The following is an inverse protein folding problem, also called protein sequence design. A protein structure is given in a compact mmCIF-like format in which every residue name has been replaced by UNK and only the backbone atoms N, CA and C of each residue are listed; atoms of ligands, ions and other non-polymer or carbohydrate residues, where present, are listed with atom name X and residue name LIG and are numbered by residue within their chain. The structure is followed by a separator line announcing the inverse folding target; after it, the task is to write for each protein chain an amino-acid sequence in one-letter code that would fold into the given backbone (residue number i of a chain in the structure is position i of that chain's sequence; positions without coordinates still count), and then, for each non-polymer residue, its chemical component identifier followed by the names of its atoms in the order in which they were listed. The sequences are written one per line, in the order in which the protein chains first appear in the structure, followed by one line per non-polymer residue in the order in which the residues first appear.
data_IF_609678113960
#
_entry.id   IF_609678113960
#
_cell.length_a   1.000
_cell.length_b   1.000
_cell.length_c   1.000
_cell.angle_alpha   90.00
_cell.angle_beta   90.00
_cell.angle_gamma   90.00
#
_symmetry.space_group_name_H-M   'P 1'
#
loop_
_entity.id
_entity.type
_entity.pdbx_description
1 polymer ?
#
# COMPACT_ATOMS: atom_id res chain seq x y z
N UNK A 1 8.55 16.70 30.23
CA UNK A 1 6.90 16.09 29.98
C UNK A 1 6.26 17.34 29.51
N UNK A 2 6.53 18.79 29.58
CA UNK A 2 5.78 20.01 29.06
C UNK A 2 5.68 19.82 27.49
N UNK A 3 4.79 19.87 27.15
CA UNK A 3 4.77 20.10 25.73
C UNK A 3 3.48 21.38 25.58
N UNK A 4 3.65 22.51 24.60
CA UNK A 4 3.32 23.55 23.80
C UNK A 4 3.21 22.85 22.85
N UNK A 5 1.56 23.54 22.53
CA UNK A 5 0.69 23.33 20.96
C UNK A 5 1.15 24.19 20.43
N UNK A 6 1.52 24.16 18.86
CA UNK A 6 1.55 24.45 17.86
C UNK A 6 0.69 26.07 17.26
N UNK A 7 1.06 27.34 16.76
CA UNK A 7 0.01 28.55 16.94
C UNK A 7 -0.81 27.76 15.75
N UNK A 8 -2.18 28.11 16.18
CA UNK A 8 -2.51 29.16 16.82
C UNK A 8 -2.93 28.80 18.23
N UNK A 9 -3.23 27.62 18.36
CA UNK A 9 -3.65 27.21 19.86
C UNK A 9 -2.71 27.51 21.36
N UNK A 10 -1.19 27.25 21.29
CA UNK A 10 -0.31 27.67 22.00
C UNK A 10 -0.64 27.34 23.76
N UNK A 11 -1.72 26.38 23.51
CA UNK A 11 -1.64 25.46 24.91
C UNK A 11 -0.69 24.44 25.53
N UNK A 12 -0.26 24.78 26.76
CA UNK A 12 0.28 24.01 27.21
C UNK A 12 0.10 22.86 28.39
N UNK A 13 0.34 21.46 27.98
CA UNK A 13 -0.27 20.52 28.56
C UNK A 13 1.33 18.99 29.22
N UNK A 14 1.10 18.42 29.86
CA UNK A 14 1.94 17.35 30.29
C UNK A 14 1.73 15.93 29.33
N UNK A 15 2.33 15.95 28.75
CA UNK A 15 2.67 14.77 27.66
C UNK A 15 1.96 13.20 28.21
N UNK A 16 2.09 12.98 29.42
CA UNK A 16 2.08 11.73 30.46
C UNK A 16 0.51 11.93 30.31
N UNK A 17 -0.01 12.78 31.35
CA UNK A 17 -1.37 12.59 31.82
C UNK A 17 -2.03 13.21 30.51
N UNK A 18 -1.89 13.83 30.22
CA UNK A 18 -2.49 15.18 28.75
C UNK A 18 -3.28 16.35 29.66
N UNK A 19 -2.88 16.77 30.80
CA UNK A 19 -3.76 17.70 31.58
C UNK A 19 -2.70 18.69 31.61
N UNK A 20 -3.52 20.11 31.83
CA UNK A 20 -2.88 21.70 31.89
C UNK A 20 -1.64 21.70 32.28
N UNK A 21 -0.74 22.18 31.76
CA UNK A 21 0.85 22.46 32.42
C UNK A 21 1.03 23.48 33.45
N UNK A 22 -0.24 24.19 34.08
CA UNK A 22 -0.24 25.51 35.08
C UNK A 22 -0.62 24.71 36.27
N UNK A 23 -1.60 23.52 36.04
CA UNK A 23 -1.64 22.61 37.37
C UNK A 23 -0.59 21.38 38.17
N UNK A 24 0.87 21.06 37.03
CA UNK A 24 2.01 20.56 37.19
C UNK A 24 2.87 21.37 38.36
N UNK A 25 3.70 21.01 39.38
CA UNK A 25 3.87 21.33 39.99
C UNK A 25 4.41 20.56 41.56
N UNK A 26 5.51 21.55 42.79
CA UNK A 26 5.19 19.93 43.92
C UNK A 26 4.26 19.27 44.07
N UNK A 27 3.01 19.68 43.85
CA UNK A 27 1.90 19.11 44.73
C UNK A 27 1.35 18.08 43.22
N UNK A 28 2.16 18.07 42.45
CA UNK A 28 2.06 16.56 40.90
C UNK A 28 3.16 15.84 41.33
N UNK A 29 3.95 15.92 42.18
CA UNK A 29 5.48 15.66 42.07
C UNK A 29 6.79 16.04 41.29
N UNK A 30 6.31 17.39 41.58
CA UNK A 30 7.21 18.80 40.17
C UNK A 30 6.98 18.95 39.04
N UNK A 31 7.38 19.35 38.34
CA UNK A 31 7.57 20.11 37.16
C UNK A 31 7.79 19.28 35.94
N UNK A 32 8.54 18.01 35.98
CA UNK A 32 9.03 17.01 35.02
C UNK A 32 8.86 16.44 35.76
N UNK A 33 7.95 15.62 36.68
CA UNK A 33 7.53 14.21 37.20
C UNK A 33 5.72 14.64 37.56
N UNK A 34 5.20 13.54 37.03
CA UNK A 34 3.38 13.41 36.99
C UNK A 34 3.36 12.04 37.63
N UNK A 35 3.18 12.32 39.21
CA UNK A 35 1.93 11.29 39.94
C UNK A 35 1.00 11.07 39.96
N UNK A 36 0.20 11.80 39.21
CA UNK A 36 -0.88 11.75 38.16
C UNK A 36 -1.12 10.43 37.85
N UNK A 37 -0.08 10.62 36.41
CA UNK A 37 0.13 9.39 35.45
C UNK A 37 0.64 8.27 35.91
N UNK A 38 1.53 8.41 37.28
CA UNK A 38 1.81 7.02 38.05
C UNK A 38 0.45 6.38 38.70
N UNK A 39 -0.13 6.96 39.20
CA UNK A 39 -1.36 6.55 40.04
C UNK A 39 -2.14 5.94 38.85
N UNK A 40 -2.26 6.68 37.99
CA UNK A 40 -3.40 6.18 37.03
C UNK A 40 -3.23 5.14 36.25
N UNK A 41 -1.76 5.05 36.08
CA UNK A 41 -1.01 4.11 35.31
C UNK A 41 -1.37 2.61 36.64
N UNK A 42 -0.76 2.99 37.85
CA UNK A 42 -1.22 1.43 39.11
C UNK A 42 -3.11 1.24 39.10
N UNK A 43 -3.68 2.56 39.06
CA UNK A 43 -4.98 1.97 39.47
C UNK A 43 -5.91 1.48 37.99
N UNK A 44 -5.06 1.16 36.62
CA UNK A 44 -5.78 0.56 35.53
C UNK A 44 -6.56 1.71 34.51
N UNK A 45 -6.50 2.70 35.30
CA UNK A 45 -7.60 3.95 34.74
C UNK A 45 -7.00 3.92 33.31
N UNK A 46 -5.75 4.61 32.90
CA UNK A 46 -5.04 4.47 31.37
C UNK A 46 -5.36 3.54 30.84
N UNK A 47 -5.45 2.18 31.01
CA UNK A 47 -5.46 1.42 30.01
C UNK A 47 -6.09 1.13 28.82
N UNK A 48 -7.51 1.69 29.45
CA UNK A 48 -8.78 1.93 28.57
C UNK A 48 -8.71 2.64 27.39
N UNK A 49 -7.92 3.97 27.84
CA UNK A 49 -7.72 4.94 26.60
C UNK A 49 -6.71 4.49 25.69
N UNK A 50 -5.89 4.05 26.34
CA UNK A 50 -4.56 3.50 25.40
C UNK A 50 -5.31 2.49 24.59
N UNK A 51 -5.72 0.85 25.25
CA UNK A 51 -6.37 -0.13 24.70
C UNK A 51 -6.89 0.83 23.29
N UNK A 52 -8.42 1.57 23.28
CA UNK A 52 -8.89 2.00 22.47
C UNK A 52 -7.53 2.81 21.55
N UNK A 53 -6.48 2.84 21.71
CA UNK A 53 -5.58 3.90 20.80
C UNK A 53 -4.94 2.37 20.16
N UNK A 54 -4.58 1.62 20.33
CA UNK A 54 -3.95 0.54 20.39
C UNK A 54 -5.16 -0.20 19.00
N UNK A 55 -6.20 -0.20 20.19
CA UNK A 55 -6.91 -0.55 18.65
C UNK A 55 -7.42 -0.22 17.49
N UNK A 56 -7.54 1.29 17.60
CA UNK A 56 -7.76 2.50 16.65
C UNK A 56 -6.42 2.14 15.05
N UNK A 57 -5.09 1.73 16.06
CA UNK A 57 -4.11 1.70 15.23
C UNK A 57 -3.75 0.23 14.74
N UNK A 58 -4.19 -0.73 15.40
CA UNK A 58 -4.27 -1.64 14.50
C UNK A 58 -5.56 -1.91 13.55
N UNK A 59 -6.28 -1.28 13.53
CA UNK A 59 -7.80 -1.46 12.53
C UNK A 59 -6.99 -0.29 11.41
N UNK A 60 -6.29 0.59 11.62
CA UNK A 60 -5.37 1.18 10.59
C UNK A 60 -4.39 0.28 9.62
N UNK A 61 -3.14 -0.23 10.31
CA UNK A 61 -2.64 -0.90 9.75
C UNK A 61 -3.20 -1.99 9.04
N UNK A 62 -3.97 -2.91 9.84
CA UNK A 62 -4.71 -4.12 8.74
C UNK A 62 -5.43 -3.26 7.72
N UNK A 63 -6.49 -2.37 7.48
CA UNK A 63 -6.86 -1.31 6.24
C UNK A 63 -5.28 -1.41 5.46
N UNK A 64 -4.39 -0.94 5.67
CA UNK A 64 -2.97 -0.44 5.09
C UNK A 64 -2.77 -1.70 4.30
N UNK A 65 -2.53 -2.26 5.20
CA UNK A 65 -2.13 -3.99 4.32
C UNK A 65 -2.59 -4.46 3.65
N UNK A 66 -4.08 -4.65 3.44
CA UNK A 66 -5.13 -5.21 2.44
C UNK A 66 -5.19 -4.08 1.58
N UNK A 67 -5.59 -2.96 1.43
CA UNK A 67 -5.42 -2.09 0.60
C UNK A 67 -3.73 -2.33 -0.25
N UNK A 68 -2.74 -2.10 0.06
CA UNK A 68 -1.72 -2.07 -0.71
C UNK A 68 -1.94 -3.30 -1.87
N UNK A 69 -1.84 -4.38 -0.96
CA UNK A 69 -1.58 -5.67 -1.56
C UNK A 69 -3.51 -5.60 -3.42
N UNK A 70 -3.94 -4.47 -2.51
CA UNK A 70 -5.24 -4.49 -3.47
C UNK A 70 -4.57 -3.62 -4.47
N UNK A 71 -3.90 -2.63 -4.54
CA UNK A 71 -3.75 -1.76 -5.61
C UNK A 71 -2.78 -2.66 -6.31
N UNK A 72 -1.43 -3.39 -5.67
CA UNK A 72 -0.41 -4.03 -6.31
C UNK A 72 -1.08 -5.32 -7.59
N UNK A 73 -1.79 -5.48 -6.95
CA UNK A 73 -3.29 -6.67 -8.23
C UNK A 73 -3.70 -6.06 -8.87
N UNK A 74 -4.29 -5.22 -8.64
CA UNK A 74 -4.80 -4.06 -10.00
C UNK A 74 -3.11 -4.16 -10.97
N UNK A 75 -2.33 -3.23 -10.25
CA UNK A 75 -1.56 -2.82 -11.60
C UNK A 75 -0.69 -4.04 -12.25
N UNK A 76 -0.54 -5.24 -11.48
CA UNK A 76 -0.28 -6.15 -12.44
C UNK A 76 -1.21 -6.87 -13.21
N UNK A 77 -2.29 -6.91 -12.76
CA UNK A 77 -3.35 -7.09 -13.39
C UNK A 77 -3.49 -6.45 -15.39
N UNK A 78 -3.52 -4.84 -14.64
CA UNK A 78 -3.10 -3.98 -16.10
C UNK A 78 -2.07 -4.22 -16.53
N UNK A 79 -0.77 -4.54 -16.26
CA UNK A 79 0.41 -5.05 -17.45
C UNK A 79 0.10 -6.86 -17.59
N UNK A 80 -0.62 -7.19 -16.97
CA UNK A 80 -1.07 -8.77 -17.96
C UNK A 80 -1.97 -8.40 -18.95
N UNK A 81 -2.97 -7.62 -18.67
CA UNK A 81 -3.41 -6.99 -20.01
C UNK A 81 -2.99 -6.60 -21.43
N UNK A 82 -2.34 -5.39 -20.88
CA UNK A 82 -0.99 -4.43 -21.64
C UNK A 82 -0.38 -5.70 -22.67
N UNK A 83 0.54 -6.67 -21.97
CA UNK A 83 1.35 -7.70 -22.64
C UNK A 83 0.37 -8.75 -23.41
N UNK A 84 -0.87 -8.88 -23.07
CA UNK A 84 -1.83 -9.64 -24.05
C UNK A 84 -1.90 -9.08 -25.17
N UNK A 85 -1.91 -7.55 -25.41
CA UNK A 85 -2.71 -7.00 -26.45
C UNK A 85 -1.27 -7.26 -27.44
N UNK A 86 0.12 -6.92 -26.91
CA UNK A 86 1.14 -6.86 -27.40
C UNK A 86 1.59 -8.23 -28.00
N UNK A 87 0.94 -9.74 -27.38
CA UNK A 87 1.14 -10.64 -27.78
C UNK A 87 0.47 -11.33 -29.12
N UNK A 88 -0.87 -10.24 -28.99
CA UNK A 88 -2.21 -10.46 -29.56
C UNK A 88 -1.35 -9.82 -31.49
N UNK A 89 -0.52 -8.54 -31.41
CA UNK A 89 -0.16 -8.17 -32.31
C UNK A 89 1.16 -8.81 -32.90
N UNK A 90 2.18 -9.83 -32.07
CA UNK A 90 2.88 -10.32 -32.66
C UNK A 90 2.96 -12.11 -33.03
N UNK A 91 1.29 -12.14 -32.69
CA UNK A 91 0.78 -13.71 -33.20
C UNK A 91 0.20 -13.16 -34.42
N UNK A 92 -0.18 -11.92 -34.75
CA UNK A 92 -0.78 -11.85 -36.61
C UNK A 92 0.16 -11.79 -37.36
N UNK A 93 1.83 -10.70 -36.81
CA UNK A 93 2.56 -10.92 -37.80
C UNK A 93 3.32 -12.73 -37.93
N UNK A 94 3.48 -12.78 -37.10
CA UNK A 94 4.10 -14.60 -36.87
C UNK A 94 2.72 -15.34 -37.96
N UNK A 95 1.67 -14.82 -38.04
CA UNK A 95 0.54 -15.64 -38.79
C UNK A 95 0.74 -15.19 -40.45
N UNK A 96 1.04 -13.58 -40.51
CA UNK A 96 1.13 -13.40 -42.06
C UNK A 96 2.77 -14.11 -42.92
N UNK A 97 3.79 -13.93 -42.00
CA UNK A 97 4.92 -15.25 -42.00
C UNK A 97 4.82 -16.41 -42.63
N UNK A 98 3.85 -17.15 -41.38
CA UNK A 98 3.67 -18.27 -41.95
C UNK A 98 2.76 -18.78 -43.41
N UNK A 99 1.98 -17.79 -43.28
CA UNK A 99 0.72 -17.71 -44.58
C UNK A 99 1.60 -17.22 -45.74
N UNK A 100 2.50 -16.39 -45.56
CA UNK A 100 3.35 -16.41 -46.77
C UNK A 100 4.26 -17.70 -47.13
N UNK A 101 4.90 -18.11 -46.13
CA UNK A 101 5.82 -19.25 -46.05
C UNK A 101 5.09 -20.76 -46.86
N UNK A 102 3.89 -21.16 -46.42
CA UNK A 102 3.09 -21.89 -46.96
C UNK A 102 2.47 -21.37 -48.37
N UNK A 103 1.81 -20.65 -48.74
CA UNK A 103 1.51 -20.06 -49.64
C UNK A 103 3.26 -20.22 -50.79
N UNK A 104 3.78 -19.85 -50.79
CA UNK A 104 5.06 -19.75 -51.53
C UNK A 104 5.19 -21.28 -52.09
N UNK A 105 5.55 -22.13 -50.64
CA UNK A 105 5.82 -23.41 -50.63
C UNK A 105 4.94 -24.47 -51.55
N UNK A 106 3.95 -23.84 -51.54
CA UNK A 106 2.58 -24.39 -52.15
C UNK A 106 3.13 -24.40 -54.01
N UNK A 107 3.19 -22.94 -53.96
CA UNK A 107 3.20 -22.11 -55.70
C UNK A 107 4.17 -23.00 -56.43
N UNK A 108 5.56 -23.22 -55.70
CA UNK A 108 6.50 -23.82 -56.10
C UNK A 108 6.30 -25.49 -56.26
N UNK A 109 5.72 -26.14 -55.64
CA UNK A 109 5.95 -27.35 -55.54
C UNK A 109 4.74 -27.13 -56.45
N UNK A 110 3.25 -26.76 -56.78
CA UNK A 110 2.61 -26.52 -58.02
C UNK A 110 3.19 -26.50 -59.72
N UNK A 111 3.84 -25.50 -59.08
CA UNK A 111 4.91 -24.95 -60.82
C UNK A 111 5.77 -26.46 -61.36
N UNK A 112 6.44 -26.97 -59.77
CA UNK A 112 7.22 -27.68 -60.28
C UNK A 112 6.81 -29.23 -60.73
N UNK A 113 5.76 -29.20 -60.18
CA UNK A 113 4.99 -30.63 -60.92
C UNK A 113 4.35 -30.53 -62.45
N UNK A 114 4.04 -28.92 -62.83
CA UNK A 114 3.61 -28.57 -64.10
C UNK A 114 4.57 -28.31 -64.99
N UNK A 115 5.57 -28.13 -64.79
CA UNK A 115 7.22 -27.66 -66.06
C UNK A 115 7.39 -29.30 -66.05
N UNK A 116 8.18 -30.24 -64.37
CA UNK A 116 8.61 -31.76 -64.76
C UNK A 116 7.49 -32.30 -65.81
N UNK A 117 6.33 -32.61 -65.62
CA UNK A 117 5.43 -33.04 -66.18
C UNK A 117 5.10 -32.52 -66.99
N UNK A 118 5.47 -31.62 -67.97
CA UNK A 118 5.22 -31.60 -69.75
C UNK A 118 6.99 -31.75 -70.50
#
# INVERSE_FOLDING_TARGET
MHITCTPPCKFEFCWLCLGAWSEHGERTGGFYACNLYETAKQEEVYDEAEKRREMAKNSLERYTHYYERWVTNQSSRQKALAYLQQMTVHLEKLSDIVIWVVLASGFWCFWWVEVVMI
#
